data_IF_332839372097
#
_entry.id   IF_332839372097
#
_cell.length_a   1.000
_cell.length_b   1.000
_cell.length_c   1.000
_cell.angle_alpha   90.00
_cell.angle_beta   90.00
_cell.angle_gamma   90.00
#
_symmetry.space_group_name_H-M   'P 1'
#
loop_
_entity.id
_entity.type
_entity.pdbx_description
1 polymer ?
#
# COMPACT_ATOMS: atom_id res chain seq x y z
N UNK A 1 1.10 12.13 -1.49
CA UNK A 1 0.62 12.69 -0.46
C UNK A 1 0.37 11.75 0.59
N UNK A 2 0.70 12.32 1.70
CA UNK A 2 1.24 11.44 2.93
C UNK A 2 -0.27 11.42 3.65
N UNK A 3 -0.45 10.53 4.52
CA UNK A 3 -1.99 10.59 5.34
C UNK A 3 -1.98 12.07 6.33
N UNK A 4 -1.04 12.66 6.75
CA UNK A 4 -1.15 13.99 7.38
C UNK A 4 -1.23 14.97 6.29
N UNK A 5 -1.34 14.97 5.31
CA UNK A 5 -1.23 15.90 3.92
C UNK A 5 -2.83 16.47 4.25
N UNK A 6 -3.13 14.77 3.81
CA UNK A 6 -4.62 14.05 3.40
C UNK A 6 -5.56 15.04 4.38
N UNK A 7 -5.34 14.45 5.69
CA UNK A 7 -6.12 14.76 6.94
C UNK A 7 -5.91 16.28 7.22
N UNK A 8 -5.08 17.30 6.49
CA UNK A 8 -4.79 18.34 6.68
C UNK A 8 -5.64 19.30 5.54
N UNK A 9 -5.63 18.62 4.68
CA UNK A 9 -6.48 19.22 3.15
C UNK A 9 -7.95 18.55 3.36
N UNK A 10 -8.49 17.68 4.03
CA UNK A 10 -9.71 17.69 4.47
C UNK A 10 -10.29 17.91 5.28
N UNK A 11 -9.40 18.89 6.45
CA UNK A 11 -9.94 19.51 7.25
C UNK A 11 -10.53 17.73 8.26
N UNK A 12 -9.64 17.21 9.00
CA UNK A 12 -10.08 16.20 9.22
C UNK A 12 -8.83 15.48 10.31
N UNK A 13 -9.30 14.11 11.20
CA UNK A 13 -8.30 14.09 11.73
C UNK A 13 -8.06 12.45 11.92
N UNK A 14 -6.80 11.43 12.37
CA UNK A 14 -6.94 10.13 11.80
C UNK A 14 -7.76 9.09 12.74
N UNK A 15 -8.53 9.24 13.84
CA UNK A 15 -9.62 9.32 14.36
C UNK A 15 -11.27 8.68 13.26
N UNK A 16 -11.43 9.61 12.80
CA UNK A 16 -12.39 10.37 11.86
C UNK A 16 -12.03 9.40 10.86
N UNK A 17 -10.45 9.32 9.90
CA UNK A 17 -10.62 8.69 8.69
C UNK A 17 -10.25 6.66 9.10
N UNK A 18 -9.98 6.62 10.11
CA UNK A 18 -10.10 4.93 11.28
C UNK A 18 -11.26 4.49 10.88
N UNK A 19 -12.40 5.62 11.51
CA UNK A 19 -13.82 5.29 11.28
C UNK A 19 -14.16 5.22 9.85
N UNK A 20 -13.94 5.64 9.06
CA UNK A 20 -14.00 6.00 7.44
C UNK A 20 -13.35 4.55 6.92
N UNK A 21 -12.22 4.28 7.39
CA UNK A 21 -11.60 2.72 6.92
C UNK A 21 -12.64 1.70 7.12
N UNK A 22 -13.60 1.73 8.43
CA UNK A 22 -13.49 0.42 9.02
C UNK A 22 -12.51 -0.22 9.82
N UNK A 23 -11.91 0.46 10.69
CA UNK A 23 -10.94 0.48 11.14
C UNK A 23 -10.74 0.72 13.04
N UNK A 24 -10.35 -0.11 13.70
CA UNK A 24 -9.92 -0.01 15.36
C UNK A 24 -9.13 1.49 15.27
N UNK A 25 -9.71 2.30 16.55
CA UNK A 25 -9.22 3.65 16.75
C UNK A 25 -7.59 2.90 17.57
N UNK A 26 -7.95 1.91 17.87
CA UNK A 26 -6.60 1.63 18.34
C UNK A 26 -4.93 1.21 17.81
N UNK A 27 -5.88 0.99 16.46
CA UNK A 27 -4.61 0.62 15.28
C UNK A 27 -3.86 1.96 15.50
N UNK A 28 -5.02 3.19 15.00
CA UNK A 28 -4.06 4.48 15.07
C UNK A 28 -3.46 4.90 16.20
N UNK A 29 -3.81 4.45 17.17
CA UNK A 29 -2.75 4.91 18.35
C UNK A 29 -1.27 4.02 18.15
N UNK A 30 -1.34 2.60 17.70
CA UNK A 30 -0.63 1.87 17.60
C UNK A 30 1.16 2.67 16.55
N UNK A 31 0.18 2.91 15.02
CA UNK A 31 0.66 3.48 14.34
C UNK A 31 1.24 4.69 14.41
N UNK A 32 0.80 5.62 15.03
CA UNK A 32 1.69 7.17 15.74
C UNK A 32 2.35 6.27 16.87
N UNK A 33 2.53 5.43 17.83
CA UNK A 33 3.73 5.25 18.33
C UNK A 33 5.12 4.19 17.42
N UNK A 34 4.70 4.18 15.83
CA UNK A 34 5.72 3.77 15.16
C UNK A 34 5.63 2.29 14.97
N UNK A 35 4.65 1.59 15.12
CA UNK A 35 3.65 0.49 14.70
C UNK A 35 3.94 0.20 13.18
N UNK A 36 4.66 -0.67 12.56
CA UNK A 36 4.39 -1.04 11.05
C UNK A 36 3.41 -1.60 10.77
N UNK A 37 2.61 -0.81 10.11
CA UNK A 37 1.02 -1.39 9.60
C UNK A 37 1.18 -2.33 8.73
N UNK A 38 0.08 -3.36 8.83
CA UNK A 38 -0.27 -4.53 8.29
C UNK A 38 -0.90 -3.96 6.55
N UNK A 39 -0.32 -4.52 5.65
CA UNK A 39 -1.01 -4.20 4.37
C UNK A 39 -2.36 -4.25 3.99
N UNK A 40 -3.19 -5.07 4.84
CA UNK A 40 -4.45 -4.73 4.82
C UNK A 40 -5.18 -3.43 5.58
N UNK A 41 -4.24 -3.12 6.26
CA UNK A 41 -4.81 -1.61 7.19
C UNK A 41 -4.31 -0.85 6.13
N UNK A 42 -3.30 -0.82 5.41
CA UNK A 42 -2.89 0.34 3.91
C UNK A 42 -4.04 0.41 2.86
N UNK A 43 -4.39 -0.38 2.17
CA UNK A 43 -5.39 -0.50 1.70
C UNK A 43 -6.78 0.08 2.38
N UNK A 44 -7.35 0.14 3.54
CA UNK A 44 -8.08 0.46 3.75
C UNK A 44 -8.31 1.38 4.21
N UNK A 45 -6.63 2.06 4.13
CA UNK A 45 -6.77 3.85 4.48
C UNK A 45 -7.18 4.37 3.56
N UNK A 46 -5.73 3.82 2.23
CA UNK A 46 -5.92 4.50 0.69
C UNK A 46 -7.32 4.29 0.49
N UNK A 47 -8.16 3.58 0.37
CA UNK A 47 -9.46 3.13 -0.30
C UNK A 47 -10.29 4.48 0.56
N UNK A 48 -10.37 4.43 1.82
CA UNK A 48 -10.82 5.75 2.48
C UNK A 48 -10.46 7.11 1.93
N UNK A 49 -8.95 7.11 1.93
CA UNK A 49 -8.58 8.64 1.40
C UNK A 49 -9.11 8.61 -0.08
N UNK A 50 -9.12 7.42 -1.11
CA UNK A 50 -9.12 7.60 -1.90
C UNK A 50 -8.49 8.10 -3.18
N UNK A 51 -7.02 7.53 -2.68
CA UNK A 51 -5.88 7.87 -3.51
C UNK A 51 -5.37 6.17 -3.96
N UNK A 52 -4.43 6.37 -4.78
CA UNK A 52 -3.65 5.01 -5.35
C UNK A 52 -3.08 4.18 -4.57
N UNK A 53 -3.74 2.87 -4.24
CA UNK A 53 -2.62 2.21 -3.37
C UNK A 53 -1.05 2.33 -2.66
N UNK A 54 -0.54 1.76 -4.11
CA UNK A 54 1.06 2.20 -4.27
C UNK A 54 1.39 3.44 -3.52
N UNK A 55 0.84 4.08 -3.77
CA UNK A 55 1.30 5.51 -2.79
C UNK A 55 1.37 5.39 -1.52
N UNK A 56 0.78 4.76 -0.68
CA UNK A 56 0.36 4.46 0.48
C UNK A 56 1.42 2.62 1.08
N UNK A 57 1.36 2.08 0.35
CA UNK A 57 2.79 0.52 0.09
C UNK A 57 4.14 1.52 -0.02
N UNK A 58 4.18 2.10 -0.53
CA UNK A 58 5.51 2.81 -0.96
C UNK A 58 6.17 3.50 0.43
N UNK A 59 4.90 4.35 0.89
CA UNK A 59 5.53 5.33 2.14
C UNK A 59 5.70 4.29 3.62
N UNK A 60 5.05 2.93 3.07
CA UNK A 60 5.09 1.97 4.03
C UNK A 60 6.59 0.99 4.36
N UNK A 61 7.36 1.22 2.83
CA UNK A 61 8.27 0.20 2.86
C UNK A 61 8.16 -0.69 2.17
N UNK A 62 6.70 -0.69 1.55
CA UNK A 62 6.47 -2.06 0.78
C UNK A 62 6.92 -2.20 -0.66
N UNK A 63 6.82 -1.00 -1.44
CA UNK A 63 7.50 -1.04 -2.68
C UNK A 63 8.05 0.17 -3.21
N UNK A 64 8.16 0.55 -4.28
CA UNK A 64 9.52 1.51 -4.71
C UNK A 64 8.38 2.25 -5.95
N UNK A 65 9.23 3.29 -6.65
CA UNK A 65 8.28 3.87 -7.45
C UNK A 65 8.44 3.08 -8.85
N UNK A 66 9.51 2.18 -9.44
CA UNK A 66 9.66 1.86 -10.31
C UNK A 66 8.31 0.52 -10.23
N UNK A 67 7.18 -0.06 -8.86
CA UNK A 67 6.46 -0.82 -8.55
C UNK A 67 5.25 -0.28 -8.66
N UNK A 68 5.06 0.99 -8.49
CA UNK A 68 3.96 1.44 -8.43
C UNK A 68 3.03 0.92 -9.49
N UNK A 69 3.05 1.06 -10.89
CA UNK A 69 2.44 0.52 -12.08
C UNK A 69 1.96 -0.78 -12.03
N UNK A 70 2.45 -1.77 -10.83
CA UNK A 70 1.99 -3.24 -10.20
C UNK A 70 1.04 -3.23 -9.66
N UNK A 71 1.57 -2.34 -8.47
CA UNK A 71 0.58 -2.60 -6.84
C UNK A 71 -1.15 -1.52 -7.60
N UNK A 72 -0.85 -0.85 -8.53
CA UNK A 72 -2.25 -0.09 -8.66
C UNK A 72 -3.24 -0.73 -9.68
N UNK A 73 -2.17 -1.62 -10.54
CA UNK A 73 -2.84 -2.14 -12.02
C UNK A 73 -3.32 -3.20 -11.38
N UNK A 74 -2.94 -4.24 -10.79
CA UNK A 74 -3.78 -5.78 -10.70
C UNK A 74 -3.73 -5.88 -8.91
N UNK A 75 -5.12 -6.07 -8.40
CA UNK A 75 -5.62 -6.69 -7.57
C UNK A 75 -4.59 -8.38 -7.21
N UNK A 76 -3.81 -8.87 -7.66
CA UNK A 76 -3.58 -10.32 -7.48
C UNK A 76 -2.16 -9.86 -6.88
N UNK A 77 -0.98 -8.88 -7.62
CA UNK A 77 0.27 -8.25 -7.17
C UNK A 77 -0.17 -7.83 -5.54
N UNK A 78 -0.98 -7.56 -5.60
CA UNK A 78 -1.31 -6.43 -4.15
C UNK A 78 -1.22 -7.70 -3.08
N UNK A 79 -1.89 -8.80 -3.13
CA UNK A 79 -2.04 -10.25 -2.48
C UNK A 79 -0.53 -10.80 -2.20
N UNK A 80 0.42 -10.14 -2.84
CA UNK A 80 1.68 -10.97 -2.89
C UNK A 80 2.84 -9.84 -1.88
N UNK A 81 2.29 -8.67 -1.64
CA UNK A 81 2.64 -7.72 -0.55
C UNK A 81 2.23 -8.21 0.65
N UNK A 82 1.34 -8.83 0.88
CA UNK A 82 0.77 -9.60 2.17
C UNK A 82 1.38 -10.39 2.37
N UNK A 83 2.41 -11.29 1.61
CA UNK A 83 3.43 -12.15 2.14
C UNK A 83 4.43 -11.97 2.36
N UNK A 84 5.28 -10.45 1.57
CA UNK A 84 6.76 -9.96 1.17
C UNK A 84 7.60 -10.51 2.70
N UNK A 85 6.73 -9.71 3.95
CA UNK A 85 7.66 -9.69 5.11
C UNK A 85 8.23 -10.76 5.53
N UNK A 86 8.21 -12.15 4.96
CA UNK A 86 8.78 -13.81 5.38
C UNK A 86 9.31 -13.65 3.96
N UNK A 87 9.79 -13.12 2.73
CA UNK A 87 10.09 -13.31 1.43
C UNK A 87 11.42 -12.85 1.54
N UNK A 88 12.96 -13.37 1.70
CA UNK A 88 13.85 -13.03 0.98
C UNK A 88 13.82 -11.87 -0.24
N UNK A 89 14.54 -10.38 0.05
CA UNK A 89 14.82 -9.75 -1.05
C UNK A 89 14.82 -9.96 -2.33
N UNK A 90 15.81 -10.70 -2.40
CA UNK A 90 16.67 -11.83 -3.68
C UNK A 90 15.23 -12.19 -4.26
N UNK A 91 13.82 -12.94 -3.88
CA UNK A 91 13.27 -13.29 -4.14
C UNK A 91 12.04 -12.84 -4.32
N UNK A 92 12.07 -11.01 -3.99
CA UNK A 92 11.49 -10.41 -4.32
C UNK A 92 11.68 -9.63 -5.58
N UNK A 93 12.92 -9.65 -5.76
CA UNK A 93 13.40 -8.86 -7.36
C UNK A 93 13.24 -9.73 -8.13
N UNK A 94 13.02 -11.12 -8.08
CA UNK A 94 12.90 -12.12 -9.39
C UNK A 94 11.37 -12.08 -9.47
N UNK A 95 10.70 -12.13 -8.22
CA UNK A 95 9.33 -12.49 -8.78
C UNK A 95 8.49 -10.81 -9.63
N UNK A 96 9.12 -9.60 -9.38
CA UNK A 96 8.89 -8.02 -9.52
C UNK A 96 9.66 -8.43 -11.32
N UNK A 97 10.63 -8.74 -11.26
CA UNK A 97 11.04 -9.16 -12.78
C UNK A 97 10.13 -9.94 -13.67
N UNK A 98 9.96 -11.28 -13.05
CA UNK A 98 9.21 -11.80 -13.97
C UNK A 98 8.06 -11.39 -14.12
N UNK A 99 6.92 -10.47 -13.20
CA UNK A 99 5.99 -9.65 -13.44
C UNK A 99 6.13 -8.70 -14.19
N UNK A 100 7.08 -7.76 -14.42
CA UNK A 100 7.62 -6.65 -15.78
C UNK A 100 7.62 -7.51 -16.99
N UNK A 101 8.29 -8.70 -17.04
CA UNK A 101 8.34 -9.43 -18.38
C UNK A 101 7.04 -9.42 -18.76
N UNK A 102 6.39 -10.41 -17.85
CA UNK A 102 5.09 -10.75 -18.18
C UNK A 102 4.04 -10.00 -18.70
N UNK A 103 4.08 -8.77 -18.13
CA UNK A 103 3.32 -7.30 -18.52
C UNK A 103 3.62 -6.92 -20.00
N UNK A 104 5.02 -6.84 -20.26
CA UNK A 104 6.00 -6.08 -21.06
C UNK A 104 5.39 -7.05 -22.54
N UNK A 105 5.10 -8.54 -22.25
CA UNK A 105 4.83 -9.08 -23.25
C UNK A 105 3.19 -9.35 -23.51
N UNK A 106 2.22 -8.87 -22.43
CA UNK A 106 0.45 -8.93 -22.83
C UNK A 106 0.31 -7.43 -23.68
N UNK A 107 1.73 -6.43 -23.90
CA UNK A 107 1.12 -5.16 -24.56
C UNK A 107 1.57 -5.58 -26.49
N UNK A 108 2.39 -6.23 -26.06
CA UNK A 108 2.95 -6.63 -27.90
C UNK A 108 1.57 -7.44 -28.79
N UNK A 109 0.44 -8.40 -27.68
CA UNK A 109 -0.66 -9.48 -28.70
C UNK A 109 -1.79 -8.28 -28.83
#
# INVERSE_FOLDING_TARGET
MMVEDWLNANNTNGSALFKKATLPNALYTQLKRGSEPRPTTIRKLADAMGIPRGRLFMAAGYCDEEDLWIVDKDPVIEKLFLYWKNVPDSKKDLMLHIMRTASEHEIEE
#
